data_IF_322508306540
#
_entry.id   IF_322508306540
#
_cell.length_a   1.000
_cell.length_b   1.000
_cell.length_c   1.000
_cell.angle_alpha   90.00
_cell.angle_beta   90.00
_cell.angle_gamma   90.00
#
_symmetry.space_group_name_H-M   'P 1'
#
loop_
_entity.id
_entity.type
_entity.pdbx_description
1 polymer ?
#
# COMPACT_ATOMS: atom_id res chain seq x y z
N UNK A 1 13.59 39.32 -6.82
CA UNK A 1 13.42 38.34 -6.21
C UNK A 1 13.45 36.93 -6.53
N UNK A 2 14.62 36.17 -7.14
CA UNK A 2 14.08 34.96 -7.30
C UNK A 2 13.83 34.08 -6.47
N UNK A 3 12.54 33.62 -7.15
CA UNK A 3 11.83 32.59 -5.90
C UNK A 3 12.64 31.39 -5.48
N UNK A 4 12.47 30.99 -4.51
CA UNK A 4 13.10 29.54 -4.09
C UNK A 4 12.87 28.38 -4.71
N UNK A 5 13.69 27.86 -5.97
CA UNK A 5 13.77 27.18 -6.62
C UNK A 5 13.52 25.63 -5.58
N UNK A 6 12.12 24.83 -5.45
CA UNK A 6 11.75 23.97 -4.68
C UNK A 6 13.02 22.61 -5.09
N UNK A 7 13.80 22.86 -4.97
CA UNK A 7 14.91 21.63 -5.79
C UNK A 7 15.20 21.07 -4.64
N UNK A 8 14.25 20.21 -3.94
CA UNK A 8 15.02 19.14 -3.05
C UNK A 8 14.96 18.04 -3.52
N UNK A 9 16.74 17.62 -3.86
CA UNK A 9 17.15 16.79 -4.78
C UNK A 9 16.65 15.39 -4.66
N UNK A 10 15.76 14.57 -6.13
CA UNK A 10 15.35 13.27 -5.40
C UNK A 10 15.86 12.27 -5.05
N UNK A 11 15.59 11.73 -3.85
CA UNK A 11 16.43 11.03 -2.51
C UNK A 11 16.71 9.54 -3.84
N UNK A 12 17.88 8.95 -3.30
CA UNK A 12 17.99 7.68 -3.61
C UNK A 12 16.97 6.13 -3.12
N UNK A 13 16.54 5.51 -3.35
CA UNK A 13 15.97 4.29 -3.42
C UNK A 13 16.44 4.19 -2.22
N UNK A 14 15.82 3.84 -1.15
CA UNK A 14 15.89 3.68 0.42
C UNK A 14 16.43 5.04 1.17
N UNK A 15 16.95 5.61 1.21
CA UNK A 15 17.29 7.13 1.69
C UNK A 15 16.02 8.25 2.54
N UNK A 16 16.40 8.28 3.47
CA UNK A 16 15.45 8.97 3.90
C UNK A 16 16.02 10.71 4.39
N UNK A 17 15.31 11.67 4.05
CA UNK A 17 15.82 12.77 4.93
C UNK A 17 14.82 13.41 6.16
N UNK A 18 15.30 14.11 7.16
CA UNK A 18 14.76 14.93 8.42
C UNK A 18 14.37 15.99 7.86
N UNK A 19 13.75 16.64 8.20
CA UNK A 19 13.69 18.17 8.71
C UNK A 19 13.13 18.75 9.90
N UNK A 20 13.32 19.96 10.31
CA UNK A 20 13.01 20.13 11.74
C UNK A 20 11.17 20.75 11.80
N UNK A 21 11.15 21.52 10.60
CA UNK A 21 9.80 21.98 10.13
C UNK A 21 9.91 22.19 8.73
N UNK A 22 8.72 22.76 8.12
CA UNK A 22 8.04 23.14 6.82
C UNK A 22 7.18 24.28 6.68
N UNK A 23 7.95 25.37 7.22
CA UNK A 23 6.90 26.35 7.64
C UNK A 23 6.37 27.34 6.31
N UNK A 24 5.10 27.92 6.30
CA UNK A 24 4.19 28.45 5.13
C UNK A 24 5.07 29.85 4.87
N UNK A 25 5.35 30.75 4.01
CA UNK A 25 5.77 31.44 3.90
C UNK A 25 4.83 32.78 4.54
N UNK A 26 3.07 32.58 3.59
CA UNK A 26 2.40 33.45 4.07
C UNK A 26 1.74 32.55 5.15
N UNK A 27 1.53 33.09 6.68
CA UNK A 27 0.36 32.80 7.64
C UNK A 27 -1.15 32.77 6.97
N UNK A 28 -1.69 31.96 8.14
CA UNK A 28 -3.50 31.87 7.83
C UNK A 28 -3.38 33.13 8.18
N UNK A 29 -4.76 33.96 7.26
CA UNK A 29 -5.12 35.29 7.51
C UNK A 29 -5.49 36.06 6.32
N UNK A 30 -5.46 37.47 6.59
CA UNK A 30 -6.36 38.21 5.63
C UNK A 30 -5.61 39.12 4.85
N UNK A 31 -5.46 39.26 3.65
CA UNK A 31 -4.36 39.47 2.79
C UNK A 31 -5.05 40.73 1.90
N UNK A 32 -4.03 41.38 1.29
CA UNK A 32 -4.56 41.97 0.26
C UNK A 32 -2.75 42.55 -0.86
N UNK A 33 -3.63 42.17 -2.35
CA UNK A 33 -2.53 43.03 -3.30
C UNK A 33 -2.73 44.32 -3.20
N UNK A 34 -1.98 44.69 -3.66
CA UNK A 34 -2.25 46.18 -3.95
C UNK A 34 -1.31 46.47 -5.43
N UNK A 35 -1.70 47.60 -6.10
CA UNK A 35 -0.73 47.42 -7.61
C UNK A 35 -1.38 49.04 -7.79
N UNK A 36 -0.35 49.51 -7.47
CA UNK A 36 -0.20 51.31 -8.09
C UNK A 36 0.87 51.61 -9.66
N UNK A 37 0.00 51.97 -10.23
CA UNK A 37 0.36 52.37 -11.61
C UNK A 37 0.45 54.06 -12.00
N UNK A 38 1.87 54.44 -12.30
CA UNK A 38 2.30 55.96 -12.51
C UNK A 38 2.54 55.63 -14.21
N UNK A 39 1.55 56.79 -14.78
CA UNK A 39 1.11 57.24 -15.88
C UNK A 39 2.43 58.75 -16.39
N UNK A 40 3.55 58.10 -17.24
CA UNK A 40 4.17 59.13 -17.36
C UNK A 40 4.54 59.24 -18.56
N UNK A 41 4.50 60.54 -19.02
CA UNK A 41 5.14 60.95 -20.53
C UNK A 41 6.32 61.94 -20.55
N UNK A 42 7.26 61.59 -21.37
CA UNK A 42 8.97 62.59 -21.37
C UNK A 42 8.65 62.89 -19.94
N UNK A 43 8.67 61.83 -18.93
CA UNK A 43 9.31 62.47 -17.61
C UNK A 43 8.24 63.27 -16.63
N UNK A 44 6.79 63.46 -17.23
CA UNK A 44 6.02 64.11 -16.60
C UNK A 44 4.54 63.09 -16.23
N UNK A 45 4.06 63.03 -15.19
CA UNK A 45 2.74 62.35 -14.49
C UNK A 45 1.84 63.03 -15.66
N UNK A 46 1.28 62.12 -16.62
CA UNK A 46 0.15 62.26 -17.36
C UNK A 46 -1.55 62.19 -16.56
N UNK A 47 -1.33 61.37 -15.59
CA UNK A 47 -2.38 61.21 -14.79
C UNK A 47 -1.98 61.57 -13.00
N UNK A 48 -2.48 62.83 -12.66
CA UNK A 48 -2.42 62.95 -10.92
C UNK A 48 -3.12 62.26 -10.06
N UNK A 49 -4.00 61.40 -10.58
CA UNK A 49 -4.98 60.49 -9.77
C UNK A 49 -3.82 59.39 -9.10
N UNK A 50 -4.18 58.88 -8.17
CA UNK A 50 -3.71 57.88 -7.78
C UNK A 50 -4.25 56.45 -8.58
N UNK A 51 -3.91 55.74 -9.35
CA UNK A 51 -4.35 54.87 -10.37
C UNK A 51 -3.64 53.47 -9.60
N UNK A 52 -4.49 53.33 -7.80
CA UNK A 52 -4.36 52.12 -7.43
C UNK A 52 -5.88 50.93 -7.29
N UNK A 53 -5.05 49.79 -7.47
CA UNK A 53 -6.76 48.64 -7.19
C UNK A 53 -5.95 47.80 -6.13
N UNK A 54 -6.94 47.87 -5.33
CA UNK A 54 -6.45 46.26 -3.78
C UNK A 54 -7.44 45.42 -4.26
N UNK A 55 -7.33 44.30 -3.92
CA UNK A 55 -8.21 43.05 -4.38
C UNK A 55 -7.27 41.99 -2.63
N UNK A 56 -8.43 41.94 -1.59
CA UNK A 56 -8.21 41.13 -0.90
C UNK A 56 -8.46 39.71 -1.14
N UNK A 57 -7.55 38.67 -0.31
CA UNK A 57 -8.13 37.74 -0.19
C UNK A 57 -7.74 36.79 0.71
N UNK A 58 -8.37 35.58 1.05
CA UNK A 58 -7.68 35.04 2.20
C UNK A 58 -6.95 33.48 2.75
N UNK A 59 -5.42 33.90 3.26
CA UNK A 59 -5.30 32.11 3.28
C UNK A 59 -5.63 31.36 4.49
N UNK A 60 -6.27 30.05 3.92
CA UNK A 60 -6.92 29.93 4.71
C UNK A 60 -5.88 28.68 5.20
N UNK A 61 -6.40 28.04 7.07
CA UNK A 61 -5.73 27.03 7.53
C UNK A 61 -6.71 26.04 8.10
N UNK A 62 -6.78 25.30 8.61
CA UNK A 62 -7.96 24.34 9.44
C UNK A 62 -7.83 25.29 11.24
N UNK A 63 -8.78 24.77 11.48
CA UNK A 63 -8.85 25.76 12.53
C UNK A 63 -9.57 24.90 14.09
N UNK A 64 -10.43 24.04 13.32
CA UNK A 64 -11.45 23.58 14.54
C UNK A 64 -12.01 21.89 13.90
N UNK A 65 -11.25 21.49 12.68
CA UNK A 65 -11.58 20.40 11.88
C UNK A 65 -10.33 20.60 10.59
N UNK A 66 -9.86 19.32 10.45
CA UNK A 66 -8.98 18.43 9.04
C UNK A 66 -9.78 17.93 8.54
N UNK A 67 -9.75 17.62 7.08
CA UNK A 67 -9.98 17.01 6.14
C UNK A 67 -9.50 15.63 6.62
N UNK A 68 -10.04 14.63 6.89
CA UNK A 68 -9.80 13.05 7.10
C UNK A 68 -8.82 12.38 6.34
N UNK A 69 -8.97 13.17 4.55
CA UNK A 69 -7.81 12.45 3.78
C UNK A 69 -6.61 13.16 4.12
N UNK A 70 -6.10 14.43 4.83
CA UNK A 70 -4.83 15.12 5.38
C UNK A 70 -4.34 13.95 6.29
N UNK A 71 -4.62 13.00 6.81
CA UNK A 71 -3.83 11.84 7.44
C UNK A 71 -3.69 10.73 6.42
N UNK A 72 -2.38 10.81 6.35
CA UNK A 72 -1.50 9.58 5.19
C UNK A 72 -1.72 8.30 6.29
N UNK A 73 -1.58 8.19 7.44
CA UNK A 73 -1.52 6.96 8.47
C UNK A 73 -1.15 7.39 10.16
N UNK A 74 -1.85 6.56 11.14
CA UNK A 74 -1.94 6.83 12.14
C UNK A 74 -1.04 5.46 12.46
N UNK A 75 -0.19 5.52 13.47
CA UNK A 75 0.59 4.24 14.51
C UNK A 75 0.48 3.95 15.80
N UNK A 76 0.10 3.23 16.78
CA UNK A 76 -0.43 2.15 15.92
C UNK A 76 -1.84 2.28 15.38
N UNK A 77 -1.95 1.31 13.97
CA UNK A 77 -3.30 0.98 13.15
C UNK A 77 -4.31 1.81 14.23
N UNK A 78 -5.20 2.27 13.52
CA UNK A 78 -6.67 2.41 14.43
C UNK A 78 -7.55 0.54 14.72
N UNK A 79 -8.09 0.59 15.30
CA UNK A 79 -8.35 -1.01 15.72
C UNK A 79 -7.90 -2.06 15.90
N UNK A 80 -6.71 -1.46 15.45
CA UNK A 80 -5.13 -2.59 15.64
C UNK A 80 -4.88 -3.05 17.43
N UNK A 81 -4.36 -4.46 17.00
CA UNK A 81 -4.18 -4.80 18.96
C UNK A 81 -2.86 -5.87 18.72
N UNK A 82 -1.85 -5.36 19.64
CA UNK A 82 -0.02 -6.10 19.13
C UNK A 82 0.65 -5.63 20.43
N UNK A 83 1.49 -5.38 20.40
CA UNK A 83 2.74 -4.93 21.62
C UNK A 83 3.25 -4.09 21.06
N UNK A 84 2.21 -2.52 21.78
CA UNK A 84 2.55 -1.36 21.96
C UNK A 84 3.34 -0.41 22.83
N UNK A 85 3.45 -1.15 23.82
CA UNK A 85 4.41 -0.86 25.16
C UNK A 85 5.84 0.21 24.45
N UNK A 86 6.06 -0.52 23.78
CA UNK A 86 7.53 0.26 23.41
C UNK A 86 7.88 1.63 21.81
N UNK A 87 6.17 1.70 21.98
CA UNK A 87 5.95 2.51 20.38
C UNK A 87 5.69 3.87 21.52
N UNK A 88 5.79 4.86 20.38
CA UNK A 88 5.41 6.16 20.81
C UNK A 88 4.19 6.57 19.88
N UNK A 89 3.15 6.75 19.55
CA UNK A 89 1.79 6.64 18.80
C UNK A 89 2.46 8.10 18.03
N UNK A 90 1.98 7.98 16.76
CA UNK A 90 2.36 8.86 16.25
C UNK A 90 1.40 9.25 14.79
N UNK A 91 1.46 10.44 14.27
CA UNK A 91 0.17 10.74 12.69
C UNK A 91 1.16 11.30 11.94
N UNK A 92 0.84 10.60 10.65
CA UNK A 92 1.80 11.23 9.39
C UNK A 92 0.51 12.13 8.48
N UNK A 93 1.36 13.06 8.35
CA UNK A 93 0.00 14.07 7.40
C UNK A 93 1.01 14.18 6.28
N UNK A 94 0.10 14.09 5.07
CA UNK A 94 0.40 14.54 3.69
C UNK A 94 0.97 15.72 3.39
N UNK A 95 0.52 16.77 3.59
CA UNK A 95 0.77 17.98 3.90
C UNK A 95 1.85 18.43 5.12
N UNK A 96 3.26 18.44 5.26
CA UNK A 96 4.11 18.76 5.80
C UNK A 96 4.20 20.06 6.58
N UNK A 97 3.51 21.00 5.98
CA UNK A 97 3.32 22.69 6.21
C UNK A 97 2.10 22.47 7.65
N UNK A 98 1.35 21.21 7.24
CA UNK A 98 0.02 21.65 8.12
C UNK A 98 0.19 21.90 9.59
N UNK A 99 1.41 21.16 10.02
CA UNK A 99 1.59 21.06 12.03
C UNK A 99 2.22 22.78 12.05
N UNK A 100 2.25 23.67 11.09
CA UNK A 100 3.16 24.55 11.37
C UNK A 100 2.45 26.03 10.69
N UNK A 101 0.96 25.81 9.94
CA UNK A 101 0.12 26.79 9.41
C UNK A 101 0.22 28.13 10.06
N UNK A 102 0.07 27.51 11.95
CA UNK A 102 -1.12 28.39 13.01
C UNK A 102 0.40 28.83 13.62
N UNK A 103 0.58 30.32 13.90
CA UNK A 103 1.42 30.39 15.34
C UNK A 103 1.12 29.82 16.25
N UNK A 104 2.91 29.49 16.97
CA UNK A 104 2.53 29.23 18.57
C UNK A 104 4.10 29.94 19.15
N UNK A 105 4.01 30.50 19.93
CA UNK A 105 4.75 31.16 20.44
C UNK A 105 6.28 30.13 20.51
N UNK A 106 7.29 30.47 20.29
CA UNK A 106 8.71 29.58 20.82
C UNK A 106 9.65 30.83 21.63
N UNK A 107 10.02 30.21 23.08
CA UNK A 107 10.87 30.70 23.34
C UNK A 107 12.28 30.98 22.37
N UNK A 108 12.52 30.26 21.58
CA UNK A 108 13.72 30.34 20.69
C UNK A 108 13.78 31.20 19.74
N UNK A 109 12.41 31.44 19.13
CA UNK A 109 12.38 32.32 17.99
C UNK A 109 11.81 31.40 16.91
N UNK A 110 11.88 30.52 16.46
CA UNK A 110 10.88 29.76 15.45
C UNK A 110 9.81 29.26 15.54
N UNK A 111 9.35 28.51 14.74
CA UNK A 111 8.00 28.35 14.59
C UNK A 111 7.98 27.37 15.00
N UNK A 112 7.21 27.02 15.91
CA UNK A 112 6.33 25.94 16.63
C UNK A 112 5.47 25.28 16.12
N UNK A 113 4.94 23.73 16.54
CA UNK A 113 3.96 23.47 16.11
C UNK A 113 2.64 23.49 16.59
N UNK A 114 1.36 23.80 16.16
CA UNK A 114 0.32 23.75 17.06
C UNK A 114 -0.43 22.48 16.96
N UNK A 115 0.03 21.43 16.82
CA UNK A 115 -0.72 20.05 16.79
C UNK A 115 0.13 19.49 17.88
N UNK A 116 -0.64 18.44 18.95
CA UNK A 116 0.23 17.28 19.58
C UNK A 116 -0.71 16.41 19.20
N UNK A 117 0.06 14.95 19.86
CA UNK A 117 -0.79 13.65 19.90
C UNK A 117 -0.62 13.37 21.49
N UNK A 118 -1.54 13.62 21.90
CA UNK A 118 -2.09 12.99 23.17
C UNK A 118 -2.78 11.62 23.30
N UNK A 119 -2.13 10.84 24.25
CA UNK A 119 -2.55 9.67 24.57
C UNK A 119 -2.71 9.10 25.66
N UNK A 120 -4.15 8.93 25.60
CA UNK A 120 -4.75 8.09 26.82
C UNK A 120 -5.92 6.70 27.21
N UNK A 121 -5.72 6.98 29.10
CA UNK A 121 -5.69 5.54 29.71
C UNK A 121 -7.46 5.45 29.40
N UNK A 122 -8.28 4.07 29.18
CA UNK A 122 -9.80 4.08 29.82
C UNK A 122 -9.62 5.10 31.13
N UNK A 123 -10.92 5.92 30.73
CA UNK A 123 -11.43 6.47 31.95
C UNK A 123 -10.41 8.03 32.36
N UNK A 124 -9.22 8.06 31.36
CA UNK A 124 -8.36 9.50 31.45
C UNK A 124 -9.24 10.46 30.89
N UNK A 125 -10.34 10.43 30.15
CA UNK A 125 -10.94 11.37 29.65
C UNK A 125 -12.55 11.48 30.10
N UNK A 126 -13.12 12.67 30.05
CA UNK A 126 -14.39 13.25 30.84
C UNK A 126 -15.39 12.99 29.89
N UNK A 127 -16.83 11.87 29.96
CA UNK A 127 -17.74 11.72 29.16
C UNK A 127 -16.96 11.15 27.53
N UNK A 128 -18.05 11.17 26.83
CA UNK A 128 -18.16 10.53 25.35
C UNK A 128 -17.77 9.16 25.19
N UNK A 129 -18.42 8.79 26.68
CA UNK A 129 -18.44 6.94 26.73
C UNK A 129 -19.31 6.13 25.44
N UNK A 130 -19.62 7.01 25.12
CA UNK A 130 -20.43 6.15 23.39
C UNK A 130 -19.79 6.13 22.07
N UNK A 131 -18.32 6.72 22.61
CA UNK A 131 -17.56 6.83 21.43
C UNK A 131 -16.65 6.04 21.59
N UNK A 132 -16.09 5.08 20.89
CA UNK A 132 -14.47 4.56 21.12
C UNK A 132 -13.51 5.90 20.85
N UNK A 133 -12.27 6.20 21.55
CA UNK A 133 -12.09 7.73 21.51
C UNK A 133 -12.72 8.97 22.11
N UNK A 134 -13.64 8.28 22.87
CA UNK A 134 -14.42 9.16 24.19
C UNK A 134 -14.39 10.72 22.91
N UNK A 135 -14.55 11.08 22.12
CA UNK A 135 -14.95 12.32 21.38
C UNK A 135 -16.36 13.02 22.05
N UNK A 136 -16.28 14.29 21.13
CA UNK A 136 -17.83 14.59 21.80
C UNK A 136 -18.09 15.65 20.54
N UNK A 137 -19.05 15.74 19.33
CA UNK A 137 -19.54 16.68 18.78
C UNK A 137 -20.15 18.06 19.35
N UNK A 138 -19.96 19.39 19.01
CA UNK A 138 -20.83 20.50 19.15
C UNK A 138 -20.68 21.40 18.02
N UNK A 139 -20.84 22.50 18.05
CA UNK A 139 -20.68 23.64 17.29
C UNK A 139 -19.95 24.60 17.66
N UNK A 140 -18.94 25.76 17.16
CA UNK A 140 -17.57 25.87 17.49
C UNK A 140 -18.28 27.54 18.57
N UNK A 141 -19.39 27.98 18.41
CA UNK A 141 -19.81 28.66 19.22
C UNK A 141 -20.24 28.16 20.66
N UNK A 142 -20.67 27.06 20.64
CA UNK A 142 -20.95 26.58 21.94
C UNK A 142 -19.89 25.78 22.60
N UNK A 143 -18.87 25.38 22.20
CA UNK A 143 -17.36 25.42 22.49
C UNK A 143 -17.27 26.11 23.08
N UNK A 144 -16.79 27.35 22.87
CA UNK A 144 -16.49 28.59 22.95
C UNK A 144 -17.23 29.89 24.06
N UNK A 145 -18.56 29.23 24.30
CA UNK A 145 -19.05 29.26 25.58
C UNK A 145 -18.93 29.27 27.04
N UNK A 146 -18.76 28.70 26.89
CA UNK A 146 -17.38 27.13 27.65
C UNK A 146 -17.73 27.98 29.15
N UNK A 147 -18.30 26.62 30.06
CA UNK A 147 -19.20 27.10 31.53
C UNK A 147 -17.93 26.93 32.83
N UNK A 148 -18.47 27.29 33.41
CA UNK A 148 -17.72 27.78 35.16
C UNK A 148 -16.84 26.42 35.34
N UNK A 149 -15.42 26.82 35.36
CA UNK A 149 -14.88 25.37 35.97
C UNK A 149 -13.93 24.90 34.90
N UNK A 150 -14.30 24.73 33.68
CA UNK A 150 -13.47 24.45 32.21
C UNK A 150 -12.76 25.90 31.88
N UNK A 151 -11.82 25.22 30.96
CA UNK A 151 -10.94 26.05 30.29
C UNK A 151 -10.74 25.27 28.89
N UNK A 152 -11.21 26.66 28.36
CA UNK A 152 -10.92 26.60 26.80
C UNK A 152 -9.83 27.08 26.36
N UNK A 153 -9.08 26.96 24.88
CA UNK A 153 -8.48 27.88 24.09
C UNK A 153 -8.67 29.13 24.06
N UNK A 154 -7.73 30.01 24.16
CA UNK A 154 -8.15 31.43 23.43
C UNK A 154 -7.70 31.52 22.49
N UNK A 155 -9.01 31.97 21.23
CA UNK A 155 -8.96 31.21 20.09
C UNK A 155 -9.18 32.99 19.42
N UNK A 156 -8.01 32.84 18.38
CA UNK A 156 -8.61 34.00 17.60
C UNK A 156 -9.69 33.29 16.39
N UNK A 157 -10.52 33.59 15.88
CA UNK A 157 -11.39 32.29 15.18
C UNK A 157 -10.89 33.24 13.82
N UNK A 158 -10.64 32.17 12.83
CA UNK A 158 -10.33 32.48 11.20
C UNK A 158 -11.67 32.75 10.56
N UNK A 159 -11.37 33.86 9.63
CA UNK A 159 -12.31 34.32 8.68
C UNK A 159 -13.31 33.64 8.19
N UNK A 160 -13.15 32.49 7.77
CA UNK A 160 -13.93 31.07 7.21
C UNK A 160 -14.57 30.74 8.43
N UNK A 161 -14.19 30.77 9.43
CA UNK A 161 -14.94 29.67 10.43
C UNK A 161 -16.25 30.59 11.09
N UNK A 162 -17.52 30.11 10.74
CA UNK A 162 -18.94 30.12 11.27
C UNK A 162 -18.83 29.66 12.65
N UNK A 163 -19.55 30.86 13.85
CA UNK A 163 -20.00 29.51 14.94
C UNK A 163 -20.87 28.34 15.35
N UNK A 164 -21.33 28.65 13.67
CA UNK A 164 -22.63 26.94 13.54
C UNK A 164 -22.26 26.34 13.02
N UNK A 165 -20.32 26.34 12.46
CA UNK A 165 -19.90 25.14 12.42
C UNK A 165 -19.34 23.96 13.58
N UNK A 166 -19.60 22.66 12.91
CA UNK A 166 -19.31 21.56 13.75
C UNK A 166 -18.01 21.54 14.46
N UNK A 167 -17.76 21.12 14.99
CA UNK A 167 -16.24 20.61 15.72
C UNK A 167 -16.13 19.48 17.24
N UNK A 168 -15.22 18.78 17.13
CA UNK A 168 -14.89 17.29 17.76
C UNK A 168 -13.54 17.96 19.15
N UNK A 169 -14.22 17.80 20.00
CA UNK A 169 -13.52 17.77 21.26
C UNK A 169 -13.54 16.57 22.38
N UNK A 170 -12.44 17.10 23.26
CA UNK A 170 -12.26 16.07 24.37
C UNK A 170 -12.03 16.86 25.89
N UNK A 171 -13.03 16.68 26.53
CA UNK A 171 -11.93 17.01 28.24
C UNK A 171 -11.67 16.18 29.04
N UNK A 172 -10.79 16.76 29.56
CA UNK A 172 -9.23 16.38 30.14
C UNK A 172 -9.53 16.43 31.65
N UNK A 173 -8.91 16.13 32.39
CA UNK A 173 -9.28 16.69 33.77
C UNK A 173 -7.93 17.32 33.78
N UNK A 174 -7.98 18.53 34.64
CA UNK A 174 -6.43 19.13 34.68
C UNK A 174 -5.26 18.27 35.28
N UNK A 175 -5.63 17.24 35.93
CA UNK A 175 -4.78 16.50 36.78
C UNK A 175 -4.02 15.74 35.67
N UNK A 176 -4.90 14.77 35.20
CA UNK A 176 -4.02 14.56 33.49
C UNK A 176 -3.64 15.07 32.54
N UNK A 177 -4.11 16.32 31.87
CA UNK A 177 -3.72 16.97 31.11
C UNK A 177 -2.38 17.69 31.65
N UNK A 178 -1.99 18.23 33.13
CA UNK A 178 -0.67 18.31 33.00
C UNK A 178 0.58 17.29 33.35
N UNK A 179 -0.06 16.18 33.13
CA UNK A 179 0.94 14.89 33.38
C UNK A 179 1.12 14.24 31.29
N UNK A 180 0.00 14.79 30.50
CA UNK A 180 0.44 14.05 29.16
C UNK A 180 0.30 15.13 28.21
N UNK A 181 -0.07 16.51 29.14
CA UNK A 181 0.50 17.33 27.90
C UNK A 181 1.77 17.78 27.53
N UNK A 182 2.14 17.96 26.58
CA UNK A 182 3.79 18.48 26.31
C UNK A 182 4.40 20.00 26.75
N UNK A 183 5.57 19.87 26.71
CA UNK A 183 5.39 21.58 27.53
C UNK A 183 5.63 22.46 25.99
N UNK A 184 5.70 23.73 26.19
CA UNK A 184 6.17 24.35 24.83
C UNK A 184 7.17 24.17 24.45
N UNK A 185 8.02 24.04 25.04
CA UNK A 185 9.56 23.95 24.68
C UNK A 185 9.92 22.33 24.17
N UNK A 186 8.93 21.58 24.30
CA UNK A 186 9.11 20.45 23.85
C UNK A 186 8.41 19.83 22.40
N UNK A 187 7.59 21.25 21.61
CA UNK A 187 6.81 20.85 20.78
C UNK A 187 7.75 20.47 19.82
N UNK A 188 8.67 21.22 19.58
CA UNK A 188 9.32 21.24 18.41
C UNK A 188 10.07 19.63 18.41
N UNK A 189 10.50 18.50 19.13
CA UNK A 189 11.02 17.46 19.33
C UNK A 189 10.06 16.40 18.59
N UNK A 190 8.88 17.10 19.03
CA UNK A 190 7.48 15.62 18.87
C UNK A 190 7.27 16.03 17.16
N UNK A 191 7.35 16.84 16.88
CA UNK A 191 6.97 17.23 15.16
C UNK A 191 8.38 17.25 13.89
N UNK A 192 8.45 16.65 13.22
CA UNK A 192 9.57 16.79 12.41
C UNK A 192 8.64 16.74 11.41
N UNK A 193 9.60 16.94 9.54
CA UNK A 193 8.75 16.73 8.18
C UNK A 193 10.19 15.26 8.00
N UNK A 194 9.40 14.21 7.20
CA UNK A 194 10.05 13.16 6.36
C UNK A 194 9.90 13.42 4.93
N UNK A 195 11.13 13.50 4.92
CA UNK A 195 11.26 12.95 2.47
C UNK A 195 11.44 11.71 2.91
N UNK A 196 10.63 10.69 1.53
CA UNK A 196 10.90 9.06 1.63
C UNK A 196 11.22 9.80 0.45
N UNK A 197 12.34 8.72 -0.21
CA UNK A 197 12.06 8.49 -1.91
C UNK A 197 10.45 7.09 -2.26
N UNK A 198 10.03 7.73 -3.29
CA UNK A 198 9.21 7.19 -3.16
C UNK A 198 9.15 6.12 -4.88
N UNK A 199 10.94 6.05 -5.15
CA UNK A 199 10.99 4.84 -6.43
C UNK A 199 11.09 3.58 -5.53
N UNK A 200 10.77 2.55 -6.29
CA UNK A 200 9.92 1.33 -5.86
C UNK A 200 9.00 0.84 -3.99
N UNK A 201 8.14 2.20 -4.43
CA UNK A 201 7.47 1.69 -3.53
C UNK A 201 6.11 1.46 -4.23
N UNK A 202 5.51 -0.12 -4.31
CA UNK A 202 4.30 -0.72 -5.45
C UNK A 202 3.16 -0.02 -4.70
N UNK A 203 2.89 0.99 -4.05
CA UNK A 203 1.58 1.25 -3.38
C UNK A 203 1.61 2.77 -3.34
N UNK A 204 3.10 3.16 -3.91
CA UNK A 204 3.10 4.86 -3.85
C UNK A 204 2.50 5.75 -5.52
N UNK A 205 0.96 5.92 -5.11
CA UNK A 205 0.22 6.51 -6.02
C UNK A 205 0.72 7.84 -6.23
N UNK A 206 1.83 8.72 -6.58
CA UNK A 206 1.97 10.15 -7.39
C UNK A 206 1.80 10.96 -5.55
N UNK A 207 1.75 10.69 -4.41
CA UNK A 207 1.72 11.40 -3.40
C UNK A 207 3.11 12.03 -3.30
N UNK A 208 3.12 13.70 -2.53
CA UNK A 208 4.02 14.09 -2.38
C UNK A 208 5.29 13.37 -1.31
N UNK A 209 6.44 13.62 -2.09
CA UNK A 209 7.55 12.61 -1.09
C UNK A 209 7.90 13.34 0.44
N UNK A 210 7.63 14.31 0.96
CA UNK A 210 7.15 15.33 2.04
C UNK A 210 6.64 15.02 3.08
N UNK A 211 6.44 14.33 3.96
CA UNK A 211 5.16 14.92 5.27
C UNK A 211 5.42 15.54 6.05
N UNK A 212 4.58 15.83 6.87
CA UNK A 212 4.66 15.91 8.53
C UNK A 212 4.14 14.52 9.58
N UNK A 213 5.10 14.73 10.53
CA UNK A 213 4.98 13.69 10.93
C UNK A 213 5.03 13.90 12.67
N UNK A 214 3.73 14.12 13.89
CA UNK A 214 3.59 14.23 14.89
C UNK A 214 3.72 13.18 15.80
N UNK A 215 4.33 12.71 16.74
CA UNK A 215 4.74 12.26 17.99
C UNK A 215 4.11 12.06 18.93
N UNK A 216 3.60 11.13 19.94
CA UNK A 216 3.20 11.75 21.56
C UNK A 216 4.33 11.83 21.99
N UNK A 217 4.46 11.87 23.30
CA UNK A 217 5.27 12.22 24.14
C UNK A 217 5.20 11.12 24.92
N UNK A 218 3.83 10.47 24.96
CA UNK A 218 3.81 9.17 26.42
C UNK A 218 3.43 8.08 25.79
N UNK A 219 3.97 7.00 25.98
CA UNK A 219 4.32 5.66 25.67
C UNK A 219 2.59 4.95 25.64
N UNK A 220 2.01 4.04 25.05
CA UNK A 220 0.98 3.18 25.17
C UNK A 220 1.20 2.46 26.04
N UNK A 221 -0.42 2.04 27.06
CA UNK A 221 -0.54 1.82 28.16
C UNK A 221 -0.26 -0.06 28.03
N UNK A 222 0.88 -0.68 28.76
CA UNK A 222 0.98 -1.75 28.25
C UNK A 222 0.00 -2.85 29.94
N UNK A 223 -0.78 -3.65 29.86
CA UNK A 223 -1.22 -4.70 30.47
C UNK A 223 -0.18 -5.24 31.90
N UNK A 224 -0.07 -5.33 32.91
CA UNK A 224 0.68 -6.29 33.55
C UNK A 224 0.71 -7.66 33.09
N UNK A 225 1.47 -8.35 33.30
CA UNK A 225 2.11 -9.61 32.86
C UNK A 225 0.86 -10.75 33.05
N UNK A 226 -0.13 -11.33 32.00
CA UNK A 226 -0.96 -12.13 32.41
C UNK A 226 -1.97 -11.31 32.35
N UNK A 227 -3.05 -9.68 32.24
CA UNK A 227 -3.50 -9.44 32.24
C UNK A 227 -4.55 -9.02 31.19
N UNK A 228 -5.88 -8.74 30.97
CA UNK A 228 -6.38 -8.38 29.49
C UNK A 228 -5.95 -7.45 28.78
N UNK A 229 -5.82 -7.28 27.31
CA UNK A 229 -5.58 -6.15 26.43
C UNK A 229 -6.18 -4.84 27.23
N UNK A 230 -5.07 -3.85 27.17
CA UNK A 230 -5.86 -2.80 27.84
C UNK A 230 -5.72 -1.74 26.64
N UNK A 231 -6.77 -1.08 26.34
CA UNK A 231 -7.27 -0.31 24.88
C UNK A 231 -6.44 1.09 25.70
N UNK A 232 -5.89 1.86 24.58
CA UNK A 232 -5.28 3.14 24.64
C UNK A 232 -5.87 3.92 23.90
N UNK A 233 -6.05 4.94 23.61
CA UNK A 233 -6.84 5.86 22.66
C UNK A 233 -5.88 7.35 22.60
N UNK A 234 -5.74 7.62 21.38
CA UNK A 234 -5.18 8.93 21.09
C UNK A 234 -5.57 9.81 20.20
N UNK A 235 -5.38 10.84 20.90
CA UNK A 235 -6.23 12.19 19.22
C UNK A 235 -5.31 13.21 19.04
N UNK A 236 -4.64 13.48 17.74
CA UNK A 236 -4.12 14.84 17.10
C UNK A 236 -5.16 16.15 17.58
N UNK A 237 -4.44 16.40 18.64
CA UNK A 237 -5.33 17.98 19.48
C UNK A 237 -4.72 19.14 18.89
N UNK A 238 -5.73 20.27 18.37
CA UNK A 238 -5.26 21.84 18.60
C UNK A 238 -4.56 21.99 20.07
N UNK A 239 -3.60 22.59 19.66
CA UNK A 239 -2.90 23.32 20.74
C UNK A 239 -2.96 24.85 20.66
N UNK A 240 -3.47 25.27 19.76
CA UNK A 240 -4.07 27.29 19.43
C UNK A 240 -4.86 27.86 20.95
N UNK A 241 -4.00 28.81 21.01
CA UNK A 241 -4.18 29.35 22.29
C UNK A 241 -4.31 28.81 23.96
N UNK A 242 -3.83 27.99 23.73
CA UNK A 242 -3.10 27.04 25.02
C UNK A 242 -1.33 27.20 25.62
N UNK A 243 -1.13 28.04 24.97
CA UNK A 243 0.57 28.48 25.29
C UNK A 243 0.46 28.53 26.68
N UNK A 244 -0.19 29.67 27.22
CA UNK A 244 -0.20 29.90 29.13
C UNK A 244 0.00 28.74 29.98
N UNK A 245 -1.10 27.67 28.97
CA UNK A 245 -1.22 26.37 29.75
C UNK A 245 0.06 25.72 29.69
N UNK A 246 0.36 25.80 28.87
CA UNK A 246 1.59 24.89 28.26
C UNK A 246 3.26 25.23 29.40
N UNK A 247 3.07 26.50 29.35
CA UNK A 247 4.55 26.78 29.56
C UNK A 247 4.41 27.28 31.06
N UNK A 248 3.57 26.65 31.62
CA UNK A 248 3.34 26.51 32.96
C UNK A 248 2.65 27.90 34.33
N UNK A 249 2.51 28.69 33.20
CA UNK A 249 1.92 29.61 33.68
C UNK A 249 0.67 30.02 34.50
N UNK A 250 -0.17 29.18 34.17
CA UNK A 250 -1.42 29.40 34.27
C UNK A 250 -1.42 28.50 35.76
N UNK A 251 -2.44 28.51 36.55
CA UNK A 251 -3.01 27.68 38.10
C UNK A 251 -4.09 27.26 37.81
N UNK A 252 -4.11 26.44 36.84
CA UNK A 252 -4.40 25.00 37.10
C UNK A 252 -5.14 24.35 38.27
N UNK A 253 -6.38 24.79 38.97
CA UNK A 253 -6.58 23.58 39.91
C UNK A 253 -7.34 22.29 39.85
N UNK A 254 -6.88 21.56 40.74
CA UNK A 254 -7.49 19.87 40.69
C UNK A 254 -8.76 19.30 39.94
N UNK A 255 -9.83 20.28 40.36
CA UNK A 255 -10.95 20.29 39.89
C UNK A 255 -11.02 21.00 38.77
N UNK A 256 -10.08 22.15 37.54
CA UNK A 256 -10.41 22.50 36.56
C UNK A 256 -10.55 21.17 35.38
N UNK A 257 -11.16 21.28 34.49
CA UNK A 257 -11.34 20.51 33.16
C UNK A 257 -10.82 21.42 32.00
N UNK A 258 -9.42 20.91 31.44
CA UNK A 258 -9.29 21.61 29.81
C UNK A 258 -10.15 20.82 28.84
N UNK A 259 -10.59 21.71 28.24
CA UNK A 259 -11.33 21.19 27.26
C UNK A 259 -10.31 21.89 25.42
N UNK A 260 -10.04 19.94 24.65
CA UNK A 260 -9.17 20.01 23.26
C UNK A 260 -9.90 19.79 22.65
N UNK A 261 -9.93 21.02 21.65
CA UNK A 261 -10.57 20.62 19.76
C UNK A 261 -9.55 18.77 19.47
N UNK A 262 -10.17 17.69 18.98
CA UNK A 262 -9.73 17.09 18.50
C UNK A 262 -9.74 17.12 16.91
N UNK A 263 -8.88 16.85 16.41
CA UNK A 263 -8.95 17.18 14.71
C UNK A 263 -8.66 15.98 14.16
N UNK A 264 -8.14 14.68 14.72
CA UNK A 264 -7.77 13.27 14.56
C UNK A 264 -8.15 12.22 15.76
N UNK A 265 -8.65 11.02 15.64
CA UNK A 265 -8.52 10.55 16.98
C UNK A 265 -8.77 9.11 16.27
N UNK A 266 -7.97 8.19 17.04
CA UNK A 266 -8.34 6.63 16.67
C UNK A 266 -8.02 5.62 18.27
N UNK A 267 -8.07 4.50 18.33
CA UNK A 267 -8.08 3.45 19.29
C UNK A 267 -7.38 2.25 19.17
N UNK A 268 -6.73 1.51 19.93
CA UNK A 268 -5.68 0.47 19.61
C UNK A 268 -5.73 -0.57 20.81
N UNK A 269 -5.09 -1.51 20.79
CA UNK A 269 -5.04 -2.48 22.24
C UNK A 269 -3.99 -3.21 22.84
N UNK A 270 -3.33 -2.95 23.46
CA UNK A 270 -2.00 -3.17 23.82
C UNK A 270 -2.34 -4.45 24.59
N UNK A 271 -1.47 -5.58 24.10
CA UNK A 271 -1.25 -6.91 24.84
C UNK A 271 0.19 -6.85 25.63
N UNK A 272 0.25 -8.14 26.70
CA UNK A 272 0.99 -8.45 27.56
C UNK A 272 2.07 -10.11 26.49
N UNK A 273 1.26 -10.73 26.35
CA UNK A 273 1.98 -12.07 25.54
C UNK A 273 1.36 -11.26 23.83
N UNK A 274 3.11 -11.88 23.71
CA UNK A 274 3.59 -11.38 21.95
C UNK A 274 2.66 -12.17 21.20
N UNK A 275 1.76 -13.35 21.69
CA UNK A 275 0.98 -14.13 20.56
C UNK A 275 -0.24 -13.50 19.70
N UNK A 276 0.09 -12.13 19.16
CA UNK A 276 -0.50 -11.59 18.47
C UNK A 276 0.36 -10.27 17.65
N UNK A 277 1.85 -10.34 17.85
CA UNK A 277 2.76 -9.55 16.86
C UNK A 277 3.01 -10.98 16.05
N UNK A 278 3.56 -9.66 14.67
CA UNK A 278 3.76 -10.60 13.22
C UNK A 278 4.76 -11.80 13.86
N UNK A 279 6.02 -11.52 15.14
CA UNK A 279 6.77 -12.98 14.79
C UNK A 279 6.20 -13.64 15.29
N UNK A 280 5.38 -13.95 16.38
CA UNK A 280 4.56 -15.15 17.30
C UNK A 280 3.70 -15.63 16.13
N UNK A 281 2.93 -15.01 15.20
CA UNK A 281 1.82 -15.36 14.22
C UNK A 281 2.73 -15.61 13.31
N UNK A 282 4.28 -15.42 12.60
CA UNK A 282 4.76 -15.93 11.52
C UNK A 282 5.32 -17.66 12.22
N UNK A 283 6.18 -17.11 13.53
CA UNK A 283 6.48 -18.45 14.48
C UNK A 283 5.32 -19.50 14.56
N UNK A 284 4.57 -19.30 14.68
CA UNK A 284 2.84 -19.93 14.61
C UNK A 284 2.58 -20.88 13.09
N UNK A 285 3.30 -19.78 12.25
CA UNK A 285 2.86 -20.85 11.05
C UNK A 285 3.81 -21.72 11.10
N UNK A 286 4.69 -21.84 11.59
CA UNK A 286 5.94 -23.15 11.45
C UNK A 286 5.62 -24.11 12.51
N UNK A 287 5.18 -23.93 13.54
CA UNK A 287 4.98 -24.76 15.01
C UNK A 287 3.97 -25.37 14.68
N UNK A 288 3.81 -26.79 15.13
CA UNK A 288 2.33 -27.50 14.94
C UNK A 288 2.09 -27.13 16.18
N UNK A 289 0.15 -27.05 15.67
CA UNK A 289 -0.77 -27.28 16.97
C UNK A 289 -0.25 -28.35 18.19
N UNK A 290 -0.22 -28.31 19.15
CA UNK A 290 0.09 -28.90 20.10
C UNK A 290 1.85 -29.42 20.74
N UNK A 291 3.10 -28.67 19.68
CA UNK A 291 4.36 -29.26 19.64
C UNK A 291 4.75 -28.00 20.23
N UNK A 292 4.34 -27.23 21.43
CA UNK A 292 5.01 -26.23 22.42
C UNK A 292 6.56 -26.52 22.09
N UNK A 293 7.53 -26.17 22.07
CA UNK A 293 9.38 -26.43 22.23
C UNK A 293 9.55 -27.22 21.86
N UNK A 294 9.08 -28.17 20.59
CA UNK A 294 9.70 -28.30 19.26
C UNK A 294 10.12 -27.91 18.49
N UNK A 295 11.45 -28.75 17.99
CA UNK A 295 11.95 -27.66 16.96
C UNK A 295 11.36 -28.05 15.96
N UNK A 296 11.31 -26.91 14.95
CA UNK A 296 10.31 -26.90 13.63
C UNK A 296 10.86 -27.58 12.48
N UNK A 297 9.88 -28.26 12.20
CA UNK A 297 10.28 -29.40 11.21
C UNK A 297 10.48 -28.69 9.88
N UNK A 298 11.53 -28.30 8.69
CA UNK A 298 11.20 -28.11 7.23
C UNK A 298 9.84 -28.10 6.27
N UNK A 299 9.33 -29.99 7.26
CA UNK A 299 8.85 -30.43 6.20
C UNK A 299 7.07 -29.93 6.41
N UNK A 300 7.08 -29.00 7.54
CA UNK A 300 5.51 -28.66 7.92
C UNK A 300 5.09 -27.01 7.11
N UNK A 301 6.69 -26.78 6.51
CA UNK A 301 6.53 -25.26 5.92
C UNK A 301 5.79 -25.77 4.72
N UNK A 302 6.23 -26.69 4.46
CA UNK A 302 5.62 -26.97 2.84
C UNK A 302 4.26 -26.90 2.49
N UNK A 303 3.62 -26.65 1.17
CA UNK A 303 2.24 -26.11 0.55
C UNK A 303 1.67 -27.58 0.37
N UNK A 304 1.44 -28.51 1.31
CA UNK A 304 0.70 -29.63 1.67
C UNK A 304 -0.79 -29.76 2.07
N UNK A 305 -1.21 -31.00 2.06
CA UNK A 305 -2.18 -31.87 2.78
C UNK A 305 -1.72 -32.11 3.94
N UNK A 306 -2.48 -31.86 4.97
CA UNK A 306 -2.15 -32.93 6.79
C UNK A 306 -1.82 -34.02 6.00
N UNK A 307 -1.02 -34.77 6.86
CA UNK A 307 -0.71 -35.99 6.62
C UNK A 307 -0.90 -36.92 7.50
N UNK A 308 -2.58 -37.90 6.96
CA UNK A 308 -3.01 -38.67 7.86
C UNK A 308 -1.85 -39.84 8.54
N UNK A 309 -2.43 -40.40 10.16
CA UNK A 309 -1.36 -41.75 10.63
C UNK A 309 -1.66 -42.42 9.94
N UNK A 310 -0.65 -43.10 9.20
CA UNK A 310 -1.12 -44.70 8.48
C UNK A 310 -1.14 -45.83 9.36
N UNK A 311 -1.57 -47.02 9.28
CA UNK A 311 -1.51 -48.33 9.37
C UNK A 311 -0.81 -49.23 9.19
N UNK A 312 0.46 -48.93 8.41
CA UNK A 312 1.45 -49.58 8.51
C UNK A 312 1.86 -50.49 7.40
N UNK A 313 0.55 -50.51 6.63
CA UNK A 313 -0.11 -51.40 4.97
C UNK A 313 0.50 -50.77 4.07
N UNK A 314 1.06 -51.14 3.05
CA UNK A 314 1.80 -50.89 1.70
C UNK A 314 0.73 -49.64 0.77
N UNK A 315 -0.34 -50.04 0.90
CA UNK A 315 -1.36 -49.06 0.35
C UNK A 315 -1.32 -47.65 1.36
N UNK A 316 -1.48 -47.80 2.55
CA UNK A 316 -1.25 -46.53 3.56
C UNK A 316 -0.36 -45.80 3.30
N UNK A 317 0.81 -46.79 3.23
CA UNK A 317 2.12 -46.07 3.18
C UNK A 317 2.05 -44.76 1.95
N UNK A 318 1.82 -45.87 0.60
CA UNK A 318 1.73 -45.00 -0.87
C UNK A 318 0.63 -43.74 -0.82
N UNK A 319 -0.34 -43.65 0.08
CA UNK A 319 -1.30 -42.43 0.32
C UNK A 319 -0.23 -41.64 1.35
N UNK A 320 0.03 -41.72 2.55
CA UNK A 320 0.98 -40.65 2.97
C UNK A 320 2.31 -40.11 2.06
N UNK A 321 2.86 -41.34 1.52
CA UNK A 321 4.04 -40.70 1.07
C UNK A 321 3.54 -39.66 -0.03
N UNK A 322 2.45 -40.13 -0.78
CA UNK A 322 1.83 -39.05 -1.90
C UNK A 322 1.26 -37.58 -1.41
N UNK A 323 0.61 -37.57 -0.36
CA UNK A 323 0.21 -36.55 0.29
C UNK A 323 1.12 -35.79 1.03
N UNK A 324 2.13 -36.79 1.27
CA UNK A 324 3.71 -35.99 2.23
C UNK A 324 4.36 -34.99 0.96
N UNK A 325 4.25 -35.46 -0.08
CA UNK A 325 4.72 -34.82 -1.69
C UNK A 325 4.25 -33.78 -2.24
N UNK A 326 2.75 -33.74 -1.61
CA UNK A 326 1.66 -32.72 -2.41
C UNK A 326 0.84 -32.84 -3.48
N UNK A 327 0.43 -34.58 -3.48
CA UNK A 327 -0.21 -34.67 -4.63
C UNK A 327 -1.86 -34.63 -3.64
N UNK A 328 -2.24 -34.39 -4.30
CA UNK A 328 -4.04 -35.00 -4.08
C UNK A 328 -5.08 -35.36 -4.60
N UNK A 329 -6.19 -36.19 -4.21
CA UNK A 329 -6.56 -36.97 -4.70
C UNK A 329 -7.98 -36.30 -5.53
N UNK A 330 -8.14 -36.44 -6.28
CA UNK A 330 -8.70 -35.90 -7.52
C UNK A 330 -10.00 -36.75 -8.09
N UNK A 331 -11.65 -36.56 -7.99
CA UNK A 331 -12.29 -37.26 -9.07
C UNK A 331 -11.82 -37.41 -10.25
N UNK A 332 -11.44 -37.99 -10.92
CA UNK A 332 -11.22 -38.75 -12.48
C UNK A 332 -12.47 -39.34 -13.40
N UNK A 333 -13.16 -39.09 -14.27
CA UNK A 333 -14.12 -39.54 -15.19
C UNK A 333 -13.23 -39.94 -15.90
N UNK A 334 -13.29 -41.38 -16.49
CA UNK A 334 -12.43 -42.14 -17.43
C UNK A 334 -13.12 -41.86 -18.72
N UNK A 335 -12.58 -41.94 -20.31
CA UNK A 335 -13.67 -42.26 -21.47
C UNK A 335 -14.49 -43.22 -21.53
N UNK A 336 -14.35 -44.04 -20.32
CA UNK A 336 -15.35 -45.19 -20.94
C UNK A 336 -16.67 -44.69 -20.03
N UNK A 337 -16.44 -43.51 -19.18
CA UNK A 337 -17.77 -43.06 -18.33
C UNK A 337 -17.72 -43.29 -17.24
N UNK A 338 -16.95 -44.39 -17.10
CA UNK A 338 -16.41 -43.92 -15.43
C UNK A 338 -16.21 -43.04 -14.33
N UNK A 339 -16.35 -43.08 -13.24
CA UNK A 339 -16.19 -42.33 -12.00
C UNK A 339 -14.63 -43.10 -11.26
N UNK A 340 -13.97 -42.30 -11.03
CA UNK A 340 -12.68 -43.04 -10.18
C UNK A 340 -12.00 -41.87 -9.63
N UNK A 341 -11.09 -42.02 -9.39
CA UNK A 341 -9.78 -40.95 -8.53
C UNK A 341 -8.58 -41.34 -9.42
N UNK A 342 -7.98 -40.18 -9.33
CA UNK A 342 -6.26 -39.80 -9.70
C UNK A 342 -5.98 -38.71 -8.49
N UNK A 343 -4.51 -39.04 -8.86
CA UNK A 343 -3.32 -38.05 -8.26
C UNK A 343 -3.16 -36.77 -9.11
N UNK A 344 -3.33 -36.00 -8.62
CA UNK A 344 -2.44 -34.74 -9.20
C UNK A 344 -1.96 -33.87 -8.06
N UNK A 345 -0.80 -33.20 -8.82
CA UNK A 345 0.37 -32.39 -8.49
C UNK A 345 0.37 -31.24 -8.47
N UNK A 346 -0.33 -29.94 -8.21
CA UNK A 346 0.60 -28.60 -8.55
C UNK A 346 1.50 -28.55 -9.19
N UNK A 347 1.78 -26.93 -9.82
CA UNK A 347 2.99 -26.63 -10.17
C UNK A 347 4.16 -26.26 -8.96
N UNK A 348 2.73 -25.59 -8.24
CA UNK A 348 3.64 -25.13 -6.77
C UNK A 348 3.70 -26.56 -5.98
N UNK A 349 4.56 -27.21 -6.11
CA UNK A 349 4.99 -28.43 -5.36
C UNK A 349 5.07 -28.37 -3.64
N UNK A 350 5.37 -29.04 -2.77
CA UNK A 350 6.04 -29.11 -1.61
C UNK A 350 7.46 -30.05 -1.94
N UNK A 351 7.75 -30.81 -2.93
CA UNK A 351 9.11 -31.35 -3.41
C UNK A 351 9.84 -31.31 -4.60
N UNK A 352 10.74 -30.72 -4.82
CA UNK A 352 11.38 -30.76 -6.32
C UNK A 352 10.89 -31.99 -7.07
N UNK A 353 10.75 -31.31 -8.68
CA UNK A 353 10.15 -32.85 -9.43
C UNK A 353 11.31 -33.20 -9.89
N UNK A 354 11.50 -34.47 -10.51
CA UNK A 354 12.62 -34.79 -11.01
C UNK A 354 12.52 -34.10 -12.55
N UNK A 355 13.92 -33.55 -13.07
CA UNK A 355 13.86 -32.86 -14.46
C UNK A 355 14.26 -34.18 -15.31
N UNK A 356 14.19 -35.32 -15.22
CA UNK A 356 14.56 -36.18 -16.28
C UNK A 356 14.12 -35.65 -17.74
N UNK A 357 14.95 -35.94 -18.25
CA UNK A 357 14.27 -35.52 -20.21
C UNK A 357 13.41 -36.89 -20.36
N UNK A 358 12.20 -35.94 -21.02
CA UNK A 358 11.14 -36.51 -21.83
C UNK A 358 10.82 -36.92 -23.11
N UNK A 359 10.63 -37.87 -23.78
CA UNK A 359 10.11 -37.85 -25.19
C UNK A 359 9.44 -36.92 -25.52
N UNK A 360 9.02 -35.94 -26.59
CA UNK A 360 8.13 -35.38 -26.79
C UNK A 360 6.68 -35.79 -26.65
N UNK A 361 5.82 -35.33 -25.70
CA UNK A 361 4.34 -35.92 -26.09
C UNK A 361 3.46 -35.37 -27.13
N UNK A 362 2.55 -35.95 -27.72
CA UNK A 362 1.92 -35.44 -28.59
C UNK A 362 0.40 -34.82 -28.20
N UNK A 363 0.09 -35.88 -27.34
CA UNK A 363 -1.14 -35.38 -26.71
C UNK A 363 -0.89 -35.36 -24.98
N UNK A 364 -1.76 -34.99 -24.18
CA UNK A 364 -2.37 -34.92 -22.61
C UNK A 364 -2.54 -35.77 -21.88
N UNK A 365 -2.98 -37.45 -23.11
CA UNK A 365 -3.25 -38.88 -22.54
C UNK A 365 -1.97 -39.67 -22.99
N UNK A 366 -0.89 -39.09 -23.80
CA UNK A 366 0.17 -39.81 -23.81
C UNK A 366 0.91 -39.30 -22.44
N UNK A 367 0.20 -38.18 -22.19
CA UNK A 367 1.14 -37.75 -20.76
C UNK A 367 0.95 -38.67 -18.77
N UNK A 368 -0.67 -39.48 -19.59
CA UNK A 368 -0.76 -39.89 -18.28
C UNK A 368 -0.23 -40.62 -17.85
N UNK A 369 0.02 -40.75 -16.34
CA UNK A 369 0.68 -42.14 -15.53
C UNK A 369 0.04 -42.90 -14.81
N UNK A 370 0.29 -44.52 -15.10
CA UNK A 370 -0.54 -45.19 -14.19
C UNK A 370 0.01 -45.92 -13.02
N UNK A 371 -0.01 -45.96 -12.02
CA UNK A 371 0.44 -46.85 -10.85
C UNK A 371 -0.31 -48.24 -10.77
N UNK A 372 0.55 -48.97 -11.50
CA UNK A 372 0.04 -50.54 -11.50
C UNK A 372 0.02 -51.24 -10.06
N UNK A 373 0.37 -51.18 -9.60
CA UNK A 373 0.87 -51.78 -7.81
C UNK A 373 -0.38 -51.09 -7.38
N UNK A 374 -1.33 -50.23 -7.74
CA UNK A 374 -2.21 -49.72 -6.77
C UNK A 374 -3.79 -49.48 -7.67
N UNK A 375 -3.58 -49.25 -8.79
CA UNK A 375 -4.65 -49.40 -10.17
C UNK A 375 -5.27 -47.88 -9.76
N UNK A 376 -4.22 -47.07 -9.15
CA UNK A 376 -4.66 -45.22 -9.66
C UNK A 376 -4.56 -44.67 -11.17
N UNK A 377 -4.50 -43.33 -11.74
CA UNK A 377 -3.61 -42.84 -12.40
C UNK A 377 -3.44 -41.91 -11.42
N UNK A 378 -2.24 -41.29 -12.56
CA UNK A 378 -1.33 -39.53 -11.63
C UNK A 378 -1.45 -39.07 -13.27
N UNK A 379 -2.17 -38.04 -13.25
CA UNK A 379 -2.50 -37.06 -14.25
C UNK A 379 -1.84 -35.86 -14.27
N UNK A 380 -0.52 -35.47 -13.03
CA UNK A 380 0.29 -34.32 -13.22
C UNK A 380 0.76 -34.09 -14.11
N UNK A 381 1.31 -34.38 -15.37
CA UNK A 381 1.83 -34.36 -16.55
C UNK A 381 1.23 -34.12 -17.27
N UNK A 382 -0.19 -34.98 -17.42
CA UNK A 382 -1.54 -34.12 -18.54
C UNK A 382 -1.77 -33.09 -17.97
N UNK A 383 -1.76 -32.91 -16.99
CA UNK A 383 -2.71 -31.49 -16.25
C UNK A 383 -1.60 -30.39 -16.81
N UNK A 384 -0.39 -30.77 -16.68
CA UNK A 384 0.63 -29.76 -17.18
C UNK A 384 0.97 -29.31 -18.28
N UNK A 385 0.63 -30.83 -19.25
CA UNK A 385 0.93 -30.49 -20.52
C UNK A 385 -0.31 -29.54 -21.23
N UNK A 386 -1.38 -29.88 -20.50
CA UNK A 386 -2.72 -28.93 -21.11
C UNK A 386 -2.81 -27.67 -20.43
N UNK A 387 -2.14 -27.47 -19.21
CA UNK A 387 -2.19 -26.08 -19.23
C UNK A 387 -0.75 -25.27 -20.02
N UNK A 388 0.26 -26.16 -20.44
CA UNK A 388 1.45 -25.43 -21.17
C UNK A 388 0.24 -25.20 -23.01
N UNK A 389 -0.45 -26.08 -23.06
CA UNK A 389 -0.80 -25.71 -24.32
C UNK A 389 -2.01 -24.33 -23.79
N UNK A 390 -2.68 -24.48 -23.39
CA UNK A 390 -3.44 -23.22 -23.15
C UNK A 390 -2.75 -21.81 -22.77
N UNK A 391 -1.82 -21.75 -21.99
CA UNK A 391 -0.85 -20.90 -22.20
C UNK A 391 -0.08 -20.60 -23.19
N UNK A 392 0.45 -21.25 -24.37
CA UNK A 392 0.76 -21.41 -25.97
C UNK A 392 -0.15 -20.67 -26.49
N UNK A 393 -1.52 -21.11 -26.64
CA UNK A 393 -2.94 -20.66 -27.47
C UNK A 393 -3.23 -19.47 -26.50
N UNK A 394 -2.70 -18.65 -25.59
CA UNK A 394 -3.42 -17.53 -24.92
C UNK A 394 -2.48 -16.30 -25.51
N UNK A 395 -1.09 -16.85 -25.95
CA UNK A 395 0.00 -15.78 -26.26
C UNK A 395 -0.26 -15.60 -27.76
N UNK A 396 -0.70 -14.05 -28.07
CA UNK A 396 -1.44 -14.16 -29.39
C UNK A 396 0.15 -14.30 -30.17
N UNK A 397 1.84 -14.00 -30.10
CA UNK A 397 2.61 -13.86 -29.99
C UNK A 397 3.39 -15.17 -30.90
N UNK A 398 3.17 -15.83 -29.86
CA UNK A 398 2.97 -17.43 -30.05
C UNK A 398 2.09 -18.15 -31.06
N UNK A 399 1.12 -17.93 -31.29
CA UNK A 399 0.29 -17.76 -32.60
C UNK A 399 0.46 -17.31 -33.37
N UNK A 400 0.74 -16.05 -33.79
CA UNK A 400 1.34 -15.55 -35.47
C UNK A 400 2.47 -16.20 -35.21
N UNK A 401 3.45 -16.69 -34.79
CA UNK A 401 4.70 -17.05 -35.10
C UNK A 401 4.58 -18.82 -35.42
N UNK A 402 3.70 -19.51 -34.81
CA UNK A 402 2.91 -20.99 -34.83
C UNK A 402 2.55 -20.80 -36.92
N UNK A 403 1.94 -19.97 -36.76
CA UNK A 403 0.94 -19.78 -38.18
C UNK A 403 2.07 -19.36 -39.44
N UNK A 404 2.78 -18.54 -39.12
CA UNK A 404 3.87 -18.27 -40.07
C UNK A 404 4.66 -18.75 -40.27
N UNK A 405 5.27 -19.94 -39.39
CA UNK A 405 6.02 -20.94 -39.71
C UNK A 405 4.94 -22.31 -40.66
N UNK A 406 3.86 -22.27 -40.32
CA UNK A 406 2.90 -23.19 -41.22
C UNK A 406 3.05 -22.72 -42.74
N UNK A 407 2.47 -21.35 -42.85
CA UNK A 407 2.63 -21.05 -43.86
C UNK A 407 3.95 -21.00 -44.40
N UNK A 408 5.05 -20.39 -44.36
CA UNK A 408 6.58 -20.87 -44.59
C UNK A 408 6.84 -22.32 -45.16
N UNK A 409 6.33 -23.25 -43.77
CA UNK A 409 6.31 -24.57 -44.83
C UNK A 409 5.55 -25.45 -45.85
N UNK A 410 4.32 -24.61 -45.71
CA UNK A 410 3.26 -24.94 -46.96
C UNK A 410 4.17 -24.86 -48.34
N UNK A 411 3.90 -22.93 -48.14
CA UNK A 411 5.29 -22.50 -49.51
C UNK A 411 6.30 -23.12 -49.71
N UNK A 412 7.24 -23.86 -49.00
CA UNK A 412 8.08 -24.31 -49.06
C UNK A 412 7.87 -25.69 -49.63
N UNK A 413 6.85 -26.08 -49.21
CA UNK A 413 6.18 -27.89 -49.69
C UNK A 413 5.96 -27.64 -51.15
N UNK A 414 4.87 -26.74 -51.20
CA UNK A 414 4.20 -26.57 -52.68
C UNK A 414 5.15 -26.06 -53.38
N UNK A 415 6.32 -25.25 -53.27
CA UNK A 415 7.47 -24.82 -54.11
C UNK A 415 8.22 -25.86 -54.98
N UNK A 416 8.75 -26.97 -53.74
CA UNK A 416 8.88 -28.22 -54.08
C UNK A 416 8.56 -29.16 -55.40
N UNK A 417 7.20 -28.84 -54.85
CA UNK A 417 5.83 -30.02 -55.46
C UNK A 417 5.68 -29.29 -57.09
N UNK A 418 5.65 -27.95 -57.35
CA UNK A 418 5.44 -27.08 -58.53
C UNK A 418 6.48 -27.60 -59.51
N UNK A 419 8.30 -27.39 -58.33
CA UNK A 419 9.23 -27.81 -59.14
C UNK A 419 9.37 -28.98 -59.96
N UNK A 420 8.91 -30.28 -59.18
CA UNK A 420 9.02 -31.48 -59.71
C UNK A 420 8.14 -31.73 -60.78
N UNK A 421 6.67 -30.74 -60.74
CA UNK A 421 5.97 -31.49 -61.81
C UNK A 421 6.23 -30.10 -62.88
N UNK A 422 6.95 -29.83 -63.07
CA UNK A 422 7.10 -28.55 -63.98
C UNK A 422 8.21 -29.09 -64.63
N UNK A 423 7.62 -28.84 -66.22
CA UNK A 423 9.65 -29.47 -67.28
C UNK A 423 10.13 -28.48 -67.58
N UNK A 424 9.96 -27.24 -66.91
CA UNK A 424 11.00 -26.25 -67.11
C UNK A 424 12.36 -26.89 -66.10
N UNK A 425 12.34 -27.20 -65.51
CA UNK A 425 13.56 -28.05 -64.23
C UNK A 425 14.21 -29.66 -64.90
N UNK A 426 15.19 -29.91 -64.84
CA UNK A 426 16.24 -31.10 -65.65
C UNK A 426 16.41 -31.58 -64.11
N UNK A 427 16.30 -33.15 -64.13
CA UNK A 427 16.63 -34.06 -63.06
C UNK A 427 17.69 -33.61 -62.45
N UNK A 428 18.63 -33.10 -63.02
CA UNK A 428 20.32 -32.64 -62.28
C UNK A 428 19.78 -31.85 -61.56
N UNK A 429 18.97 -30.94 -61.74
CA UNK A 429 18.87 -29.32 -60.64
C UNK A 429 17.56 -29.58 -59.44
N UNK A 430 16.89 -30.52 -60.11
CA UNK A 430 15.96 -31.43 -58.81
C UNK A 430 16.83 -32.24 -57.82
N UNK A 431 17.85 -32.69 -58.18
CA UNK A 431 18.79 -33.89 -57.41
C UNK A 431 19.65 -32.87 -56.44
N UNK A 432 19.76 -31.79 -57.30
CA UNK A 432 21.14 -30.93 -55.92
C UNK A 432 20.20 -29.93 -54.56
N UNK A 433 18.89 -30.53 -54.89
CA UNK A 433 17.94 -30.05 -53.57
C UNK A 433 18.61 -29.93 -52.62
N UNK A 434 18.99 -29.58 -51.55
CA UNK A 434 19.75 -29.57 -49.70
C UNK A 434 18.21 -30.11 -49.11
N UNK A 435 18.30 -31.69 -49.49
CA UNK A 435 17.39 -32.19 -47.79
C UNK A 435 18.05 -32.44 -46.36
N UNK A 436 18.97 -31.19 -46.81
CA UNK A 436 19.97 -31.20 -45.26
C UNK A 436 19.02 -30.66 -44.13
N UNK A 437 18.47 -29.48 -44.36
CA UNK A 437 17.96 -28.72 -44.04
C UNK A 437 16.11 -29.38 -43.76
N UNK A 438 16.04 -30.30 -42.81
CA UNK A 438 14.51 -31.00 -42.58
C UNK A 438 13.73 -29.85 -41.96
N UNK A 439 12.07 -29.79 -42.32
CA UNK A 439 11.17 -29.06 -41.93
C UNK A 439 11.65 -28.91 -39.87
N UNK A 440 12.18 -30.02 -39.21
CA UNK A 440 12.09 -30.33 -38.29
C UNK A 440 13.22 -29.16 -37.76
N UNK A 441 14.20 -29.40 -38.52
CA UNK A 441 15.21 -27.74 -37.90
C UNK A 441 15.03 -26.37 -38.41
N UNK A 442 14.00 -26.38 -39.49
CA UNK A 442 13.49 -24.90 -39.94
C UNK A 442 12.71 -24.86 -38.55
N UNK A 443 11.79 -25.95 -37.78
CA UNK A 443 11.02 -25.70 -36.73
C UNK A 443 11.60 -25.29 -35.52
N UNK A 444 12.58 -26.30 -35.42
CA UNK A 444 13.83 -25.82 -33.83
C UNK A 444 14.13 -24.31 -34.27
N UNK A 445 14.61 -23.83 -35.07
CA UNK A 445 15.14 -22.44 -35.58
C UNK A 445 13.99 -21.61 -35.06
N UNK A 446 12.79 -21.90 -34.98
CA UNK A 446 11.78 -20.46 -34.80
C UNK A 446 11.43 -20.94 -33.19
N UNK A 447 11.75 -21.76 -32.75
CA UNK A 447 11.46 -22.44 -30.96
C UNK A 447 12.52 -21.92 -30.38
N UNK A 448 13.95 -21.97 -31.08
CA UNK A 448 15.10 -21.66 -29.86
C UNK A 448 15.55 -19.62 -30.03
N UNK A 449 15.10 -19.49 -30.85
CA UNK A 449 15.55 -18.05 -31.33
C UNK A 449 15.34 -16.97 -29.74
N UNK A 450 13.71 -17.22 -29.20
CA UNK A 450 13.39 -16.26 -28.59
C UNK A 450 11.94 -16.70 -27.68
N UNK A 451 11.65 -18.12 -27.75
CA UNK A 451 10.22 -18.57 -27.84
C UNK A 451 10.12 -18.60 -26.21
N UNK A 452 10.81 -19.36 -24.92
CA UNK A 452 11.32 -19.18 -23.97
C UNK A 452 11.22 -17.84 -22.97
N UNK A 453 11.94 -16.95 -23.56
CA UNK A 453 12.37 -15.92 -23.10
C UNK A 453 10.75 -14.63 -23.43
N UNK A 454 10.22 -14.54 -24.14
CA UNK A 454 8.86 -14.04 -24.29
C UNK A 454 8.13 -14.93 -23.56
N UNK A 455 7.43 -16.23 -23.85
CA UNK A 455 6.98 -16.71 -22.71
C UNK A 455 6.61 -16.69 -21.64
N UNK A 456 8.38 -16.64 -20.90
CA UNK A 456 8.62 -15.85 -19.39
C UNK A 456 8.73 -14.78 -19.01
N UNK A 457 8.18 -13.78 -19.93
CA UNK A 457 7.68 -12.23 -19.48
C UNK A 457 6.66 -11.98 -19.35
N UNK A 458 5.81 -12.61 -19.29
CA UNK A 458 3.94 -12.75 -18.76
C UNK A 458 3.54 -11.86 -20.43
N UNK A 459 2.16 -11.79 -20.15
CA UNK A 459 1.16 -10.83 -20.75
C UNK A 459 1.61 -9.74 -20.27
N UNK A 460 2.38 -8.41 -21.19
CA UNK A 460 2.33 -7.43 -21.12
C UNK A 460 1.56 -6.97 -20.92
N UNK A 461 0.93 -5.66 -19.91
CA UNK A 461 -0.55 -5.01 -20.27
C UNK A 461 -0.85 -4.06 -21.32
N UNK A 462 -1.19 -5.04 -21.95
CA UNK A 462 -2.19 -4.14 -23.13
C UNK A 462 -2.29 -2.43 -22.62
N UNK A 463 -0.81 -1.83 -23.23
CA UNK A 463 -1.19 -0.34 -23.24
C UNK A 463 -2.71 0.17 -23.88
N UNK A 464 -3.55 0.26 -22.59
CA UNK A 464 -5.17 0.90 -23.10
C UNK A 464 -5.34 1.28 -24.40
N UNK A 465 -5.51 0.80 -25.07
CA UNK A 465 -6.19 1.40 -26.45
C UNK A 465 -6.70 2.61 -25.84
N UNK A 466 -5.73 3.83 -26.79
CA UNK A 466 -6.83 5.08 -26.84
C UNK A 466 -7.98 5.26 -27.50
N UNK A 467 -9.49 5.21 -27.25
CA UNK A 467 -10.12 5.63 -28.25
C UNK A 467 -9.96 6.46 -29.44
N UNK A 468 -10.36 5.77 -30.47
CA UNK A 468 -9.60 6.75 -31.63
C UNK A 468 -10.19 8.13 -31.57
N UNK A 469 -9.81 9.48 -31.85
CA UNK A 469 -10.50 10.35 -31.59
C UNK A 469 -11.20 10.82 -32.79
N UNK A 470 -12.92 10.51 -32.51
CA UNK A 470 -13.85 10.56 -33.77
C UNK A 470 -13.55 12.28 -34.57
N UNK A 471 -13.14 11.24 -35.72
CA UNK A 471 -12.97 12.73 -36.40
C UNK A 471 -14.25 13.56 -37.06
N UNK A 472 -14.64 14.40 -36.82
CA UNK A 472 -16.01 15.42 -36.89
C UNK A 472 -15.64 15.43 -38.93
N UNK A 473 -17.03 15.11 -39.28
CA UNK A 473 -17.46 15.21 -40.75
C UNK A 473 -17.45 16.46 -40.94
N UNK A 474 -16.73 17.07 -41.97
CA UNK A 474 -16.58 18.22 -42.72
C UNK A 474 -17.95 18.71 -43.50
N UNK A 475 -18.57 19.10 -43.70
CA UNK A 475 -20.09 19.84 -44.21
C UNK A 475 -19.76 20.22 -45.68
N UNK A 476 -19.95 19.51 -46.41
CA UNK A 476 -19.87 20.21 -47.94
C UNK A 476 -20.89 21.34 -48.00
N UNK A 477 -20.40 22.03 -48.88
CA UNK A 477 -21.15 23.85 -49.16
C UNK A 477 -22.05 23.43 -50.19
#
# INVERSE_FOLDING_TARGET
MTAPTDVTPDLAPGDLRLYDNDVPALTAGTYFVEVDHTLEHAGVPVATDELAARQSFVVSAPQFRIDPAAVRSAYPPDGSSGRYGTVLPYVVLDDAMLPFERPMPDPAGDRQPWLAVLVFRPGELIGGGDSPTATRTTTVGQFLETAQGRQAPHLTLAPEVQLTDPCTYISVPATVFKNVAPRLAELRFLTHCRHASVVDQPTASGGESLTGVVVANRFATMPSPGAPAVRTIAHLVSLEGLDKLLDGGSALTSTDTVDLISLYSWSFWSYDSGEGDFESLARGLVTRPGAAGAAPVPADLLLRLPVPRSAGDPPGLEVVNRLSEGFVPLEYRLPTGETTFAWYRGPLSAVPGDPAPRPPLRSADAARSFAWAFGVFDLCLAAAWQAGRAAALADPRFGALLLDFHRRTHSLVDSLYQRLASDHFTAAQVAQLDTSTTAQSTFLSVLTSQLLADAGRGPQPSAATTPAATTTPTTPT
#
